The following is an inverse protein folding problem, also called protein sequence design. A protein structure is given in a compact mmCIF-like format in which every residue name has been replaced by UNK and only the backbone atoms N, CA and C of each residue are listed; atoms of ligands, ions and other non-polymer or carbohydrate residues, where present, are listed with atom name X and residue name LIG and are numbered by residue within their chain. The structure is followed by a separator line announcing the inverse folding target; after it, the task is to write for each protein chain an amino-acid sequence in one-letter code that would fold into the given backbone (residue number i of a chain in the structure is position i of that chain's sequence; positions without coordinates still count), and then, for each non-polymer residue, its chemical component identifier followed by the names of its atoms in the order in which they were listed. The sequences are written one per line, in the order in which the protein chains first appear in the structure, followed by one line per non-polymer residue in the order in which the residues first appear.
data_IF_513296814908
#
_entry.id   IF_513296814908
#
_cell.length_a   1.000
_cell.length_b   1.000
_cell.length_c   1.000
_cell.angle_alpha   90.00
_cell.angle_beta   90.00
_cell.angle_gamma   90.00
#
_symmetry.space_group_name_H-M   'P 1'
#
loop_
_entity.id
_entity.type
_entity.pdbx_description
1 polymer ?
#
# COMPACT_ATOMS: atom_id res chain seq x y z
N UNK A 1 1.58 -6.12 -25.03
CA UNK A 1 2.26 -6.43 -23.70
C UNK A 1 1.62 -6.09 -22.82
N UNK A 2 0.59 -6.73 -22.11
CA UNK A 2 0.01 -6.86 -20.54
C UNK A 2 1.04 -6.90 -19.60
N UNK A 3 0.84 -5.32 -19.08
CA UNK A 3 1.23 -5.46 -17.53
C UNK A 3 0.80 -5.12 -16.61
N UNK A 4 1.29 -5.26 -14.90
CA UNK A 4 0.79 -5.12 -14.21
C UNK A 4 1.09 -3.93 -13.13
N UNK A 5 0.59 -2.85 -12.40
CA UNK A 5 0.77 -2.01 -11.52
C UNK A 5 1.49 -2.62 -10.45
N UNK A 6 2.35 -2.65 -9.20
CA UNK A 6 2.88 -3.10 -8.23
C UNK A 6 3.18 -1.11 -7.18
N UNK A 7 2.25 -1.63 -5.92
CA UNK A 7 2.78 0.00 -5.41
C UNK A 7 3.97 -0.09 -3.92
N UNK A 8 4.51 0.14 -4.14
CA UNK A 8 5.92 -0.25 -3.38
C UNK A 8 6.14 0.76 -2.33
N UNK A 9 6.80 1.00 -1.24
CA UNK A 9 7.71 1.98 -0.67
C UNK A 9 9.07 2.37 -1.06
N UNK A 10 9.77 3.13 -1.48
CA UNK A 10 10.93 3.54 -2.08
C UNK A 10 12.11 4.24 -1.02
N UNK A 11 11.74 3.95 0.54
CA UNK A 11 12.43 4.42 1.22
C UNK A 11 12.44 3.75 2.96
N UNK A 12 13.68 4.37 3.52
CA UNK A 12 13.71 3.83 4.96
C UNK A 12 12.21 4.14 5.56
N UNK A 13 11.79 3.67 6.68
CA UNK A 13 10.68 3.96 7.39
C UNK A 13 9.48 2.87 7.18
N UNK A 14 8.99 2.27 5.97
CA UNK A 14 8.22 1.43 5.39
C UNK A 14 7.38 1.86 5.08
N UNK A 15 6.59 0.81 4.75
CA UNK A 15 5.65 0.98 3.42
C UNK A 15 4.25 1.42 4.55
N UNK A 16 3.43 2.60 4.22
CA UNK A 16 2.34 3.02 4.75
C UNK A 16 1.46 4.07 4.07
N UNK A 17 0.35 3.92 4.09
CA UNK A 17 -0.39 4.99 3.48
C UNK A 17 -1.55 5.98 4.69
N UNK A 18 -1.18 7.43 3.64
CA UNK A 18 -2.49 8.62 4.86
C UNK A 18 -3.77 7.98 4.90
N UNK A 19 -4.17 8.55 6.01
CA UNK A 19 -5.77 8.40 6.22
C UNK A 19 -6.77 8.31 5.03
N UNK A 20 -6.38 9.50 4.20
CA UNK A 20 -7.10 9.92 3.15
C UNK A 20 -7.24 9.00 2.09
N UNK A 21 -5.99 7.98 1.92
CA UNK A 21 -5.50 7.44 0.67
C UNK A 21 -6.28 5.72 1.54
N UNK A 22 -6.39 5.87 2.80
CA UNK A 22 -7.46 4.26 3.55
C UNK A 22 -8.88 4.93 3.11
N UNK A 23 -9.42 6.02 3.31
CA UNK A 23 -10.60 6.03 3.41
C UNK A 23 -11.33 5.65 2.08
N UNK A 24 -10.19 6.65 0.84
CA UNK A 24 -10.68 6.68 -0.57
C UNK A 24 -10.48 5.01 -0.98
N UNK A 25 -9.93 4.24 -0.74
CA UNK A 25 -9.50 3.00 -0.85
C UNK A 25 -10.73 2.48 -0.51
N UNK A 26 -11.41 2.18 1.02
CA UNK A 26 -12.34 1.66 1.69
C UNK A 26 -13.70 1.80 0.88
N UNK A 27 -13.57 3.33 0.62
CA UNK A 27 -14.96 3.85 -0.06
C UNK A 27 -15.09 3.04 -1.31
N UNK A 28 -14.44 3.44 -2.28
CA UNK A 28 -14.25 2.62 -3.28
C UNK A 28 -14.42 0.96 -3.55
N UNK A 29 -13.77 0.91 -2.46
CA UNK A 29 -14.24 -1.28 -2.57
C UNK A 29 -15.59 -1.24 -1.96
N UNK A 30 -16.17 -0.22 -1.46
CA UNK A 30 -17.68 -0.11 -1.23
C UNK A 30 -17.69 -1.12 0.50
N UNK A 31 -16.76 -0.87 1.48
CA UNK A 31 -17.17 -1.20 2.33
C UNK A 31 -16.94 -0.29 3.49
N UNK A 32 -17.99 -1.16 4.68
CA UNK A 32 -18.29 0.40 5.74
C UNK A 32 -17.20 0.13 6.20
N UNK A 33 -16.90 0.80 7.27
CA UNK A 33 -16.04 1.35 8.10
C UNK A 33 -15.99 2.26 9.01
N UNK A 34 -15.62 1.97 10.73
CA UNK A 34 -15.65 3.40 11.65
C UNK A 34 -14.21 3.33 11.69
N UNK A 35 -13.78 4.84 12.40
CA UNK A 35 -12.28 4.99 12.57
C UNK A 35 -12.43 5.59 14.35
N UNK A 36 -11.54 5.55 14.67
CA UNK A 36 -11.06 6.17 16.04
C UNK A 36 -9.79 6.80 16.35
N UNK A 37 -9.98 7.87 16.73
CA UNK A 37 -8.93 8.99 16.59
C UNK A 37 -7.54 8.32 17.43
N UNK A 38 -6.46 8.25 16.73
CA UNK A 38 -5.25 8.17 17.37
C UNK A 38 -4.41 9.24 17.91
N UNK A 39 -3.88 8.23 19.30
CA UNK A 39 -3.28 9.88 20.44
C UNK A 39 -1.93 9.58 20.51
N UNK A 40 -1.13 8.83 19.35
CA UNK A 40 -0.02 8.78 19.21
C UNK A 40 0.75 9.85 19.08
N UNK A 41 1.88 10.32 19.47
CA UNK A 41 2.66 11.05 19.22
C UNK A 41 3.62 11.33 18.12
N UNK A 42 3.64 9.61 17.77
CA UNK A 42 4.68 8.83 17.09
C UNK A 42 4.32 8.77 15.67
N UNK A 43 2.95 9.26 15.69
CA UNK A 43 2.45 8.99 13.93
C UNK A 43 1.55 10.10 13.34
N UNK A 44 1.73 10.46 12.07
CA UNK A 44 1.11 11.08 11.61
C UNK A 44 -0.58 10.96 11.27
N UNK A 45 -0.84 9.59 11.26
CA UNK A 45 -1.88 8.72 11.19
C UNK A 45 -2.12 9.24 11.96
N UNK A 46 -3.04 9.50 12.18
CA UNK A 46 -4.69 10.08 13.10
C UNK A 46 -6.06 9.02 13.27
N UNK A 47 -6.23 8.08 12.48
CA UNK A 47 -7.38 7.30 12.31
C UNK A 47 -7.00 5.81 12.61
N UNK A 48 -7.31 5.30 13.42
CA UNK A 48 -7.71 3.95 13.12
C UNK A 48 -8.67 3.32 12.69
N UNK A 49 -8.47 2.86 11.70
CA UNK A 49 -9.83 1.96 10.71
C UNK A 49 -10.57 0.69 11.42
N UNK A 50 -11.13 0.37 11.64
CA UNK A 50 -12.38 -0.62 11.65
C UNK A 50 -13.09 -1.25 10.50
N UNK A 51 -13.24 -2.54 10.21
CA UNK A 51 -14.38 -2.59 9.69
C UNK A 51 -15.09 -4.18 9.88
N UNK A 52 -16.46 -4.13 10.41
CA UNK A 52 -17.40 -4.87 10.93
C UNK A 52 -16.90 -5.19 12.47
N UNK A 53 -15.93 -4.32 13.30
CA UNK A 53 -14.83 -4.31 14.39
C UNK A 53 -14.00 -4.51 14.54
N UNK A 54 -13.48 -4.85 13.19
CA UNK A 54 -12.21 -5.88 13.41
C UNK A 54 -11.15 -4.58 12.69
N UNK A 55 -9.97 -4.77 12.94
CA UNK A 55 -9.18 -3.62 12.68
C UNK A 55 -8.45 -3.96 11.59
N UNK A 56 -8.31 -2.69 10.54
CA UNK A 56 -7.61 -2.94 9.81
C UNK A 56 -6.76 -2.29 9.23
N UNK A 57 -5.56 -3.07 8.28
CA UNK A 57 -4.31 -2.20 8.25
C UNK A 57 -3.82 -2.43 6.84
N UNK A 58 -3.17 -1.37 6.20
CA UNK A 58 -2.91 -1.34 4.60
C UNK A 58 -1.56 -2.80 4.40
N UNK A 59 -1.00 -3.02 5.54
CA UNK A 59 -0.22 -4.45 5.32
C UNK A 59 -0.97 -5.35 4.85
N UNK A 60 -2.00 -5.52 4.75
CA UNK A 60 -2.54 -6.42 4.68
C UNK A 60 -3.59 -6.51 3.02
N UNK A 61 -3.04 -5.28 1.81
CA UNK A 61 -3.26 -5.21 1.17
C UNK A 61 -2.13 -5.80 0.00
N UNK A 62 -3.04 -6.68 -0.87
CA UNK A 62 -2.34 -7.00 -1.80
C UNK A 62 -1.68 -5.23 -2.47
N UNK A 63 -0.51 -5.32 -3.23
CA UNK A 63 0.17 -4.59 -3.52
C UNK A 63 -0.20 -4.07 -4.93
N UNK A 64 -0.58 -5.09 -6.23
CA UNK A 64 -0.86 -5.19 -6.95
C UNK A 64 -2.75 -5.03 -7.42
N UNK A 65 -3.25 -4.87 -6.29
CA UNK A 65 -4.76 -4.65 -6.15
C UNK A 65 -5.12 -3.19 -7.17
N UNK A 66 -6.05 -3.58 -7.91
CA UNK A 66 -6.28 -2.59 -8.91
C UNK A 66 -6.83 -1.11 -8.55
N UNK A 67 -7.54 -1.39 -7.20
CA UNK A 67 -8.19 0.05 -6.43
C UNK A 67 -7.71 0.51 -5.69
N UNK A 68 -6.41 -0.09 -5.35
CA UNK A 68 -5.62 0.71 -4.69
C UNK A 68 -4.59 0.97 -5.34
N UNK A 69 -4.13 1.15 -6.65
CA UNK A 69 -3.50 1.68 -7.63
C UNK A 69 -4.35 3.01 -8.16
N UNK A 70 -5.44 2.46 -8.29
CA UNK A 70 -6.34 3.34 -8.58
C UNK A 70 -6.40 4.82 -7.84
N UNK A 71 -6.86 4.20 -6.29
CA UNK A 71 -6.61 5.35 -5.36
C UNK A 71 -5.23 6.23 -5.58
N UNK A 72 -4.13 5.84 -5.39
CA UNK A 72 -3.08 6.17 -5.02
C UNK A 72 -2.55 7.57 -6.13
N UNK A 73 -3.10 6.80 -7.47
CA UNK A 73 -3.07 7.73 -8.87
C UNK A 73 -3.80 8.44 -8.84
N UNK A 74 -4.93 8.61 -8.07
CA UNK A 74 -6.31 9.46 -7.84
C UNK A 74 -5.97 10.66 -7.01
N UNK A 75 -5.08 9.98 -5.73
CA UNK A 75 -4.50 11.36 -5.21
C UNK A 75 -3.13 11.64 -4.77
N UNK A 76 -2.72 11.19 -5.59
CA UNK A 76 -1.23 11.28 -6.24
C UNK A 76 -0.11 10.93 -5.31
N UNK A 77 1.21 10.40 -5.59
CA UNK A 77 2.08 9.44 -4.72
C UNK A 77 2.19 10.11 -3.31
N UNK A 78 2.41 11.67 -3.31
CA UNK A 78 2.58 12.30 -2.33
C UNK A 78 1.79 12.02 -0.91
N UNK A 79 0.61 12.18 -1.20
CA UNK A 79 -0.84 12.22 -1.02
C UNK A 79 -1.31 11.05 -0.47
N UNK A 80 -1.35 10.46 -0.97
CA UNK A 80 -1.51 8.85 -0.77
C UNK A 80 -0.76 8.28 0.44
N UNK A 81 0.78 8.76 0.71
CA UNK A 81 2.23 8.42 1.73
C UNK A 81 1.54 9.00 2.88
N UNK A 82 1.88 8.04 3.98
CA UNK A 82 2.22 8.38 5.10
C UNK A 82 3.20 9.37 5.20
N UNK A 83 4.12 10.16 6.25
CA UNK A 83 5.13 10.71 6.65
C UNK A 83 6.53 9.82 6.70
N UNK A 84 6.41 8.47 6.95
CA UNK A 84 7.35 7.86 6.80
C UNK A 84 7.52 7.00 5.71
N UNK A 85 6.52 7.03 4.67
CA UNK A 85 6.83 5.81 3.60
C UNK A 85 6.91 7.30 2.33
N UNK A 86 7.87 6.98 1.13
CA UNK A 86 7.70 6.64 -0.18
C UNK A 86 7.20 6.23 -1.30
N UNK A 87 5.71 6.70 -1.79
CA UNK A 87 5.31 5.51 -3.06
C UNK A 87 5.89 5.43 -4.01
N UNK A 88 5.68 4.72 -4.62
CA UNK A 88 6.24 4.64 -6.26
C UNK A 88 5.09 3.07 -6.26
N UNK A 89 4.89 3.71 -7.86
CA UNK A 89 4.07 2.49 -8.71
C UNK A 89 4.77 1.94 -9.71
N UNK A 90 5.21 0.99 -9.41
CA UNK A 90 6.05 -0.22 -10.38
C UNK A 90 5.30 -0.74 -11.77
N UNK A 91 5.64 -0.77 -12.87
CA UNK A 91 5.00 -1.14 -13.88
C UNK A 91 5.95 -2.75 -14.30
N UNK A 92 5.41 -3.83 -14.14
CA UNK A 92 5.80 -4.80 -14.23
C UNK A 92 5.50 -5.85 -15.82
N UNK A 93 5.81 -7.04 -16.61
CA UNK A 93 5.07 -7.36 -17.09
C UNK A 93 3.91 -8.63 -16.38
N UNK A 94 3.16 -8.76 -17.01
CA UNK A 94 2.16 -9.67 -16.35
C UNK A 94 1.98 -10.59 -16.10
N UNK A 95 2.85 -11.70 -16.68
CA UNK A 95 2.95 -13.30 -16.22
C UNK A 95 4.65 -13.70 -15.62
N UNK A 96 4.92 -12.22 -15.28
CA UNK A 96 6.42 -12.34 -14.31
C UNK A 96 5.58 -12.99 -12.97
N UNK A 97 6.95 -14.05 -12.44
CA UNK A 97 6.25 -14.86 -10.87
C UNK A 97 7.29 -13.68 -9.90
N UNK A 98 6.99 -12.67 -9.19
CA UNK A 98 7.38 -11.23 -8.73
C UNK A 98 7.62 -11.15 -6.95
N UNK A 99 7.92 -11.02 -6.13
CA UNK A 99 8.31 -10.74 -5.13
C UNK A 99 8.67 -9.74 -4.52
N UNK A 100 7.85 -8.74 -3.50
CA UNK A 100 8.53 -7.62 -2.99
C UNK A 100 9.65 -8.18 -1.99
N UNK A 101 10.85 -7.75 -2.24
CA UNK A 101 11.96 -7.72 -1.38
C UNK A 101 11.91 -6.42 -0.51
N UNK A 102 12.12 -5.90 0.90
CA UNK A 102 12.86 -4.92 1.34
C UNK A 102 14.09 -5.19 2.47
N UNK A 103 14.54 -3.98 2.51
CA UNK A 103 15.65 -3.78 3.54
C UNK A 103 15.63 -2.55 4.31
N UNK A 104 15.13 -2.64 5.60
CA UNK A 104 14.75 -1.80 6.88
C UNK A 104 13.58 -0.87 5.91
N UNK A 105 12.49 -1.77 5.59
CA UNK A 105 11.48 -0.67 5.25
C UNK A 105 11.55 -0.05 3.61
N UNK A 106 13.01 -0.31 2.73
CA UNK A 106 12.65 0.41 1.36
C UNK A 106 12.68 -1.00 0.53
N UNK A 107 11.46 -0.88 -0.23
CA UNK A 107 10.95 -1.79 -0.79
C UNK A 107 11.44 -2.36 -2.45
N UNK A 108 11.64 -2.86 -2.76
CA UNK A 108 11.97 -3.19 -4.42
C UNK A 108 11.36 -4.97 -4.90
N UNK A 109 11.14 -4.47 -6.31
CA UNK A 109 10.18 -5.93 -7.12
C UNK A 109 11.21 -6.91 -7.54
N UNK A 110 11.53 -8.02 -7.22
CA UNK A 110 12.20 -8.98 -7.95
C UNK A 110 11.78 -9.93 -8.47
N UNK A 111 11.82 -10.18 -9.57
CA UNK A 111 11.57 -11.79 -10.39
C UNK A 111 11.91 -12.75 -9.83
N UNK A 112 11.12 -13.98 -9.05
CA UNK A 112 11.26 -15.09 -8.48
C UNK A 112 11.92 -15.83 -9.41
N UNK A 113 13.25 -16.28 -9.26
CA UNK A 113 14.25 -17.41 -10.06
C UNK A 113 13.11 -18.78 -9.60
N UNK A 114 13.19 -19.76 -11.06
CA UNK A 114 13.41 -20.82 -10.22
C UNK A 114 14.27 -21.75 -10.17
N UNK A 115 13.87 -22.53 -9.43
CA UNK A 115 15.16 -23.75 -9.07
C UNK A 115 15.17 -24.96 -9.40
N UNK A 116 15.65 -25.53 -10.28
CA UNK A 116 15.80 -26.72 -10.57
C UNK A 116 17.02 -27.98 -10.08
N UNK A 117 16.57 -28.26 -9.40
CA UNK A 117 16.86 -29.32 -8.53
C UNK A 117 17.26 -31.04 -9.61
#
# INVERSE_FOLDING_TARGET
MKTRKVLINADFGGFGLSDKAVELYLNKKGLEFTTQEKTSAFSDRRLIFYIDGDYFTEHDLRRDDPVLIETVEELGLEKAADSYSSLKIVEIPYDIDWEIQEYDGNEWIAEKHRIWS
#
